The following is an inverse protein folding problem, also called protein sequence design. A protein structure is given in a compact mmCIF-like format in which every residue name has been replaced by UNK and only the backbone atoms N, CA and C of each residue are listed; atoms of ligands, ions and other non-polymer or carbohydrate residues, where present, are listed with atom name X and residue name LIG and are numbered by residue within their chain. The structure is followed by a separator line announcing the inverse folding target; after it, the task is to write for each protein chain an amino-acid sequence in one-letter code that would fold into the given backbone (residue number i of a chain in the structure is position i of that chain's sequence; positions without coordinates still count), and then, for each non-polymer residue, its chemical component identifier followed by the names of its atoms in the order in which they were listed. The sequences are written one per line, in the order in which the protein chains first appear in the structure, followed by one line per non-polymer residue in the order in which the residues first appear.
data_IF_699574801568
#
_entry.id   IF_699574801568
#
_cell.length_a   1.000
_cell.length_b   1.000
_cell.length_c   1.000
_cell.angle_alpha   90.00
_cell.angle_beta   90.00
_cell.angle_gamma   90.00
#
_symmetry.space_group_name_H-M   'P 1'
#
loop_
_entity.id
_entity.type
_entity.pdbx_description
1 polymer ?
#
# COMPACT_ATOMS: atom_id res chain seq x y z
N UNK A 1 -7.34 -12.08 5.33
CA UNK A 1 -6.57 -11.10 3.77
C UNK A 1 -7.68 -11.92 2.85
N UNK A 2 -7.75 -10.63 1.45
CA UNK A 2 -8.58 -10.78 0.80
C UNK A 2 -7.88 -11.90 -0.07
N UNK A 3 -8.67 -12.86 -0.89
CA UNK A 3 -8.22 -13.36 -1.71
C UNK A 3 -8.79 -13.36 -3.14
N UNK A 4 -7.55 -13.84 -3.97
CA UNK A 4 -7.95 -13.79 -5.52
C UNK A 4 -9.43 -13.80 -5.89
N UNK A 5 -9.55 -13.12 -6.68
CA UNK A 5 -11.45 -13.49 -7.40
C UNK A 5 -12.51 -12.41 -6.63
N UNK A 6 -11.62 -11.86 -5.37
CA UNK A 6 -12.96 -11.15 -4.44
C UNK A 6 -12.23 -9.89 -5.09
N UNK A 7 -13.64 -8.97 -5.05
CA UNK A 7 -13.84 -7.42 -5.18
C UNK A 7 -12.83 -6.51 -4.31
N UNK A 8 -11.84 -5.85 -4.65
CA UNK A 8 -10.96 -4.89 -3.74
C UNK A 8 -11.93 -3.92 -3.21
N UNK A 9 -11.93 -3.94 -1.92
CA UNK A 9 -12.48 -2.91 -1.23
C UNK A 9 -12.26 -1.30 -1.72
N UNK A 10 -12.90 -0.58 -2.32
CA UNK A 10 -13.13 0.74 -2.71
C UNK A 10 -12.23 1.18 -1.35
N UNK A 11 -11.36 2.68 -1.23
CA UNK A 11 -10.95 3.60 -0.49
C UNK A 11 -10.31 4.62 -1.04
N UNK A 12 -10.25 6.15 -0.37
CA UNK A 12 -10.14 7.02 -0.59
C UNK A 12 -8.78 7.42 0.67
N UNK A 13 -7.50 7.60 0.12
CA UNK A 13 -6.76 7.85 1.02
C UNK A 13 -5.61 9.06 0.81
N UNK A 14 -5.28 9.83 2.05
CA UNK A 14 -4.01 10.81 0.90
C UNK A 14 -2.55 10.08 1.11
N UNK A 15 -2.31 10.79 0.33
CA UNK A 15 -0.16 10.48 -0.18
C UNK A 15 0.54 11.43 1.02
N UNK A 16 1.81 11.25 0.33
CA UNK A 16 2.84 12.05 0.79
C UNK A 16 2.82 13.56 0.80
N UNK A 17 2.12 14.04 -0.08
CA UNK A 17 1.73 15.57 -0.42
C UNK A 17 0.69 15.71 -0.43
N UNK A 18 -0.21 15.26 0.91
CA UNK A 18 -1.69 15.36 1.06
C UNK A 18 -2.58 15.15 -0.15
N UNK A 19 -2.01 14.95 -1.13
CA UNK A 19 -2.93 14.48 -2.73
C UNK A 19 -3.75 13.32 -1.98
N UNK A 20 -5.16 13.21 -2.28
CA UNK A 20 -6.47 12.45 -2.30
C UNK A 20 -6.27 11.09 -3.42
N UNK A 21 -5.92 10.39 -3.40
CA UNK A 21 -5.91 9.04 -4.01
C UNK A 21 -7.39 7.71 -3.77
N UNK A 22 -8.18 7.73 -4.92
CA UNK A 22 -9.41 6.76 -4.91
C UNK A 22 -9.19 5.95 -5.24
N UNK A 23 -9.29 4.94 -5.18
CA UNK A 23 -9.26 3.52 -5.61
C UNK A 23 -9.96 3.23 -7.07
N UNK A 24 -11.04 3.61 -7.19
CA UNK A 24 -12.06 3.70 -8.21
C UNK A 24 -10.92 4.65 -9.56
N UNK A 25 -10.92 5.85 -8.74
CA UNK A 25 -10.20 6.49 -10.03
C UNK A 25 -9.69 5.61 -11.12
N UNK A 26 -8.55 4.49 -11.21
CA UNK A 26 -8.47 3.24 -11.97
C UNK A 26 -8.85 2.46 -12.81
N UNK A 27 -9.91 2.38 -11.98
CA UNK A 27 -11.00 1.80 -12.72
C UNK A 27 -11.16 2.14 -14.11
N UNK A 28 -11.12 1.12 -15.40
CA UNK A 28 -11.00 0.87 -16.75
C UNK A 28 -9.92 1.78 -17.25
N UNK A 29 -8.98 1.83 -16.41
CA UNK A 29 -7.63 2.46 -16.99
C UNK A 29 -6.50 1.59 -16.77
N UNK A 30 -6.18 1.68 -15.22
CA UNK A 30 -5.12 1.33 -15.04
C UNK A 30 -5.11 -0.18 -13.86
N UNK A 31 -4.31 -1.04 -13.56
CA UNK A 31 -4.48 -2.01 -12.64
C UNK A 31 -3.26 -1.43 -11.57
N UNK A 32 -3.78 -1.94 -10.55
CA UNK A 32 -2.74 -1.44 -9.23
C UNK A 32 -2.16 -2.36 -8.52
N UNK A 33 -1.19 -2.09 -7.74
CA UNK A 33 -0.33 -3.29 -7.52
C UNK A 33 -0.25 -2.29 -5.71
N UNK A 34 -0.73 -3.01 -4.72
CA UNK A 34 -0.96 -2.43 -3.49
C UNK A 34 0.13 -3.13 -2.67
N UNK A 35 0.75 -2.68 -2.11
CA UNK A 35 1.78 -3.24 -0.93
C UNK A 35 1.74 -2.52 0.61
N UNK A 36 1.17 -3.37 1.24
CA UNK A 36 1.26 -3.14 2.38
C UNK A 36 1.93 -3.44 3.34
N UNK A 37 2.51 -2.65 4.42
CA UNK A 37 3.77 -3.07 5.30
C UNK A 37 3.85 -1.83 6.53
N UNK A 38 4.20 -2.68 7.74
CA UNK A 38 4.04 -1.84 8.74
C UNK A 38 4.43 -0.61 8.99
N UNK A 39 5.51 0.29 8.41
CA UNK A 39 6.57 1.14 8.94
C UNK A 39 7.13 1.61 7.82
N UNK A 40 7.42 2.97 7.84
CA UNK A 40 8.19 3.74 6.77
C UNK A 40 9.27 4.01 7.98
N UNK A 41 10.70 3.68 6.79
CA UNK A 41 12.25 3.41 7.26
C UNK A 41 12.96 2.38 7.91
N UNK A 42 11.95 1.20 7.88
CA UNK A 42 12.50 0.24 8.57
C UNK A 42 13.20 -0.62 7.48
N UNK A 43 13.99 -1.39 7.95
CA UNK A 43 15.00 -1.93 6.64
C UNK A 43 14.06 -3.02 5.29
N UNK A 44 13.20 -4.35 5.84
CA UNK A 44 12.41 -4.71 4.98
C UNK A 44 11.64 -3.71 4.25
N UNK A 45 10.72 -2.94 4.38
CA UNK A 45 10.04 -1.94 4.02
C UNK A 45 10.72 -0.62 3.26
N UNK A 46 11.98 -0.36 3.94
CA UNK A 46 12.89 -0.05 2.82
C UNK A 46 13.32 -0.23 2.08
N UNK A 47 13.73 -1.64 1.49
CA UNK A 47 14.45 -2.55 0.66
C UNK A 47 12.98 -2.64 -0.53
N UNK A 48 11.90 -3.18 0.13
CA UNK A 48 11.17 -3.09 -0.48
C UNK A 48 10.20 -2.05 -1.52
N UNK A 49 10.54 -0.66 -0.71
CA UNK A 49 9.46 0.70 -1.73
C UNK A 49 11.22 0.74 -2.48
N UNK A 50 12.07 0.81 -2.42
CA UNK A 50 13.47 1.14 -3.33
C UNK A 50 12.96 -0.15 -4.85
N UNK A 51 13.05 -1.20 -3.81
CA UNK A 51 12.56 -2.27 -5.65
C UNK A 51 11.37 -1.74 -6.37
N UNK A 52 10.17 -1.84 -5.50
CA UNK A 52 9.33 -1.19 -5.85
C UNK A 52 9.23 0.03 -7.14
N UNK A 53 10.06 0.93 -6.37
CA UNK A 53 10.52 1.79 -7.26
C UNK A 53 11.01 1.86 -8.46
N UNK A 54 12.63 1.18 -8.44
CA UNK A 54 13.21 0.56 -9.30
C UNK A 54 12.67 0.34 -10.70
N UNK A 55 11.56 -0.59 -10.04
CA UNK A 55 10.63 -1.49 -11.39
C UNK A 55 9.50 -0.62 -11.38
N UNK A 56 9.43 0.66 -11.28
CA UNK A 56 8.12 1.49 -12.03
C UNK A 56 7.83 1.84 -12.85
N UNK A 57 8.70 1.60 -13.67
CA UNK A 57 8.58 1.97 -15.41
C UNK A 57 8.37 0.59 -15.80
N UNK A 58 8.78 -0.45 -15.53
CA UNK A 58 8.33 -1.77 -16.34
C UNK A 58 6.55 -1.85 -16.06
N UNK A 59 6.37 -1.85 -14.88
CA UNK A 59 5.08 -1.97 -13.92
C UNK A 59 3.70 -0.83 -14.61
N UNK A 60 4.57 0.09 -15.15
CA UNK A 60 4.02 1.17 -15.86
C UNK A 60 3.87 0.90 -17.25
N UNK A 61 4.60 -0.12 -17.71
CA UNK A 61 4.83 -0.24 -19.44
C UNK A 61 3.36 -1.29 -19.47
N UNK A 62 3.08 -1.78 -18.45
CA UNK A 62 2.00 -2.85 -18.61
C UNK A 62 0.62 -2.20 -18.07
N UNK A 63 0.80 -1.16 -17.74
CA UNK A 63 -0.44 -0.26 -16.94
C UNK A 63 -0.94 -0.46 -15.51
N UNK A 64 0.10 -0.53 -15.26
CA UNK A 64 0.29 -0.78 -13.90
C UNK A 64 0.83 0.59 -12.68
N UNK A 65 0.33 0.68 -11.71
CA UNK A 65 0.26 1.54 -11.05
C UNK A 65 0.65 1.04 -9.70
N UNK A 66 1.34 1.41 -8.87
CA UNK A 66 2.15 0.78 -8.05
C UNK A 66 2.20 1.95 -6.40
N UNK A 67 1.21 1.44 -5.58
CA UNK A 67 1.21 2.48 -4.76
C UNK A 67 1.41 1.44 -2.52
N UNK A 68 2.12 2.38 -1.89
CA UNK A 68 2.65 1.35 -0.53
C UNK A 68 1.75 1.96 0.16
N UNK A 69 1.26 0.95 1.09
CA UNK A 69 0.36 1.69 1.96
C UNK A 69 1.04 0.54 3.66
N UNK A 70 0.64 2.06 4.42
CA UNK A 70 1.08 2.06 5.72
C UNK A 70 0.09 3.14 6.71
N UNK A 71 0.34 2.57 8.05
CA UNK A 71 -0.34 3.34 8.60
C UNK A 71 0.39 5.27 9.12
N UNK A 72 2.03 5.19 8.75
CA UNK A 72 2.28 6.09 9.15
C UNK A 72 1.99 7.58 8.37
N UNK A 73 2.00 8.62 8.68
CA UNK A 73 0.93 9.64 8.45
C UNK A 73 1.77 10.51 7.53
N UNK A 74 1.25 11.54 6.49
CA UNK A 74 1.65 11.81 5.59
C UNK A 74 2.95 12.31 4.95
N UNK A 75 3.65 13.54 6.58
CA UNK A 75 4.61 13.76 6.99
C UNK A 75 6.12 13.11 6.87
N UNK A 76 5.55 11.57 7.40
CA UNK A 76 6.57 10.68 7.73
C UNK A 76 6.78 10.13 6.03
N UNK A 77 5.61 9.38 5.45
CA UNK A 77 5.73 8.95 3.82
C UNK A 77 6.48 10.45 3.28
N UNK A 78 6.55 11.51 3.30
CA UNK A 78 7.34 12.38 2.59
C UNK A 78 8.83 12.33 2.98
N UNK A 79 9.00 11.92 4.18
CA UNK A 79 10.22 12.25 4.57
C UNK A 79 11.16 11.00 4.51
N UNK A 80 10.26 10.05 4.10
CA UNK A 80 10.47 8.28 3.77
C UNK A 80 11.13 8.46 2.39
N UNK A 81 10.05 8.79 1.49
CA UNK A 81 10.34 9.21 0.07
C UNK A 81 11.50 10.37 -0.43
N UNK A 82 11.64 11.38 0.42
CA UNK A 82 12.83 12.27 0.12
C UNK A 82 13.79 11.83 0.87
N UNK A 83 13.98 10.77 1.39
CA UNK A 83 15.59 10.05 2.05
C UNK A 83 15.80 9.25 1.28
N UNK A 84 15.20 8.14 0.46
CA UNK A 84 15.60 6.95 -0.18
C UNK A 84 15.35 7.50 -1.89
N UNK A 85 14.86 8.57 -2.35
CA UNK A 85 14.10 8.54 -3.90
C UNK A 85 13.42 8.16 -4.33
N UNK A 86 12.44 7.33 -3.59
CA UNK A 86 11.27 6.52 -3.97
C UNK A 86 10.69 7.60 -4.92
N UNK A 87 10.16 6.71 -6.09
CA UNK A 87 8.88 7.39 -7.26
C UNK A 87 7.61 6.47 -6.55
N UNK A 88 7.43 5.63 -5.88
CA UNK A 88 5.91 5.00 -5.99
C UNK A 88 5.49 5.64 -4.72
N UNK A 89 4.03 6.04 -5.33
CA UNK A 89 3.29 6.46 -3.83
C UNK A 89 2.84 6.03 -2.97
N UNK A 90 3.10 6.61 -1.49
CA UNK A 90 2.69 6.22 -0.47
C UNK A 90 1.74 6.76 -0.18
N UNK A 91 1.04 5.78 0.75
CA UNK A 91 -0.84 6.53 0.84
C UNK A 91 -0.73 6.07 2.40
N UNK A 92 -1.44 6.95 3.40
CA UNK A 92 -1.27 7.12 4.52
C UNK A 92 -2.82 6.29 5.14
N UNK A 93 -2.84 5.36 5.83
CA UNK A 93 -3.62 4.72 6.60
C UNK A 93 -4.43 4.80 7.81
N UNK A 94 -3.63 5.52 8.21
CA UNK A 94 -3.39 6.25 9.50
C UNK A 94 -4.38 5.75 10.68
N UNK A 95 -5.58 5.30 10.52
CA UNK A 95 -6.25 4.51 11.39
C UNK A 95 -6.48 3.06 11.23
N UNK A 96 -5.78 2.68 10.41
CA UNK A 96 -5.73 1.47 9.67
C UNK A 96 -7.20 0.65 9.05
N UNK A 97 -7.90 1.59 8.70
CA UNK A 97 -9.15 1.49 8.37
C UNK A 97 -9.19 0.63 6.54
N UNK A 98 -7.95 1.02 6.17
CA UNK A 98 -8.18 0.25 5.21
C UNK A 98 -7.46 -1.30 4.97
N UNK A 99 -6.44 -0.99 5.90
CA UNK A 99 -5.56 -1.82 6.32
C UNK A 99 -6.84 -3.20 6.28
N UNK A 100 -7.19 -2.73 7.41
CA UNK A 100 -8.61 -3.84 7.73
C UNK A 100 -9.30 -4.19 7.38
N UNK A 101 -10.14 -3.65 6.19
CA UNK A 101 -11.05 -3.77 5.08
C UNK A 101 -10.31 -5.01 4.29
N UNK A 102 -8.68 -4.97 3.79
CA UNK A 102 -7.97 -5.80 3.44
C UNK A 102 -7.64 -7.15 4.29
N UNK A 103 -7.78 -6.93 5.04
CA UNK A 103 -7.41 -8.46 6.42
C UNK A 103 -6.07 -8.80 6.39
N UNK A 104 -5.47 -7.16 5.98
CA UNK A 104 -3.75 -7.34 6.56
C UNK A 104 -3.56 -6.90 7.90
N UNK A 105 -4.47 -6.64 8.59
CA UNK A 105 -4.13 -6.53 10.15
C UNK A 105 -4.47 -7.80 11.39
N UNK A 106 -3.20 -7.62 11.92
CA UNK A 106 -3.05 -8.88 13.03
C UNK A 106 -2.83 -8.19 14.35
N UNK A 107 -3.58 -8.45 15.58
CA UNK A 107 -3.69 -7.61 16.78
C UNK A 107 -2.00 -8.86 17.16
N UNK A 108 -1.19 -8.01 17.91
CA UNK A 108 0.15 -8.56 18.24
C UNK A 108 -0.14 -7.99 19.52
N UNK A 109 0.33 -9.30 21.09
CA UNK A 109 0.26 -8.62 22.42
C UNK A 109 1.39 -8.68 22.70
N UNK A 110 2.33 -7.93 23.15
CA UNK A 110 3.76 -7.78 23.80
C UNK A 110 3.98 -6.86 25.28
N UNK A 111 4.34 -7.45 26.24
CA UNK A 111 4.04 -7.22 27.54
C UNK A 111 2.79 -6.49 28.10
N UNK A 112 1.88 -7.63 27.85
CA UNK A 112 0.94 -7.06 28.31
C UNK A 112 0.03 -5.97 27.47
N UNK A 113 0.64 -5.34 26.67
CA UNK A 113 0.19 -4.29 25.47
C UNK A 113 -0.25 -5.09 24.14
N UNK A 114 -1.39 -4.82 23.86
CA UNK A 114 -2.18 -5.38 22.46
C UNK A 114 -1.85 -3.96 21.45
N UNK A 115 -1.18 -4.33 19.80
CA UNK A 115 -1.06 -3.59 19.24
C UNK A 115 -0.89 -4.22 18.09
N UNK A 116 -1.98 -3.25 16.82
CA UNK A 116 -2.42 -3.77 15.47
C UNK A 116 -1.16 -3.56 15.20
N UNK A 117 -1.14 -4.41 14.17
CA UNK A 117 0.05 -4.58 13.46
C UNK A 117 -0.51 -4.94 11.65
N UNK A 118 0.74 -4.31 10.51
CA UNK A 118 0.68 -5.06 10.07
C UNK A 118 1.28 -6.11 9.09
N UNK A 119 0.45 -6.99 8.70
CA UNK A 119 0.96 -7.67 8.00
C UNK A 119 1.10 -7.43 6.50
N UNK A 120 2.85 -8.09 6.48
CA UNK A 120 3.54 -7.38 4.83
C UNK A 120 2.58 -8.61 4.00
N UNK A 121 1.79 -7.75 2.97
CA UNK A 121 1.29 -8.25 2.17
C UNK A 121 1.00 -7.43 0.89
N UNK A 122 1.01 -8.62 -0.66
CA UNK A 122 1.23 -7.30 -1.94
C UNK A 122 -0.48 -7.67 -2.56
N UNK A 123 -1.19 -6.95 -2.80
CA UNK A 123 -2.03 -7.07 -3.91
C UNK A 123 -2.19 -6.74 -5.20
N UNK A 124 -2.41 -7.38 -6.17
CA UNK A 124 -2.87 -7.16 -7.14
C UNK A 124 -3.96 -6.77 -7.95
N UNK A 125 -4.61 -5.78 -8.64
CA UNK A 125 -5.70 -5.22 -8.84
C UNK A 125 -5.72 -5.52 -9.99
N UNK A 126 -6.82 -5.89 -10.53
CA UNK A 126 -7.40 -5.20 -11.84
C UNK A 126 -7.60 -3.73 -12.62
N UNK A 127 -8.11 -3.54 -13.55
CA UNK A 127 -8.72 -2.52 -13.90
C UNK A 127 -10.42 -2.23 -13.83
N UNK A 128 -10.42 -3.73 -13.42
CA UNK A 128 -12.38 -3.41 -13.17
C UNK A 128 -12.48 -3.76 -11.50
N UNK A 129 -11.33 -3.35 -10.83
CA UNK A 129 -11.59 -3.61 -9.53
C UNK A 129 -11.45 -5.20 -8.87
N UNK A 130 -10.93 -6.10 -9.45
CA UNK A 130 -10.84 -7.45 -8.63
C UNK A 130 -9.32 -8.07 -8.54
N UNK A 131 -9.38 -8.10 -7.46
CA UNK A 131 -8.32 -8.82 -7.13
C UNK A 131 -7.38 -9.93 -7.85
N UNK A 132 -6.41 -10.23 -7.95
CA UNK A 132 -6.17 -11.48 -9.49
C UNK A 132 -4.67 -12.18 -8.65
N UNK A 133 -4.30 -11.48 -7.71
CA UNK A 133 -3.17 -11.89 -6.70
C UNK A 133 -3.21 -11.44 -5.23
N UNK A 134 -2.94 -11.82 -4.15
CA UNK A 134 -2.86 -11.89 -2.64
C UNK A 134 -1.86 -12.80 -2.48
N UNK A 135 -0.68 -11.81 -1.91
CA UNK A 135 1.01 -12.10 -2.01
C UNK A 135 1.12 -12.04 -0.39
#
# INVERSE_FOLDING_TARGET
MLLAGQSAPAFTLPDADMETFALKSLHGKQHAVLFFYPRDDTPFCTLEAIDFSDHEDEFARHGCAIFGVSRDDCLRHAEFRDKHGLSVRLLADMGGEVSRKYGVCQMREKDGVKKLCIVRSTFVIDSKGVVRHAL
#
